data_IF_725982251580
#
_entry.id   IF_725982251580
#
_cell.length_a   1.000
_cell.length_b   1.000
_cell.length_c   1.000
_cell.angle_alpha   90.00
_cell.angle_beta   90.00
_cell.angle_gamma   90.00
#
_symmetry.space_group_name_H-M   'P 1'
#
loop_
_entity.id
_entity.type
_entity.pdbx_description
1 polymer ?
#
# COMPACT_ATOMS: atom_id res chain seq x y z
N UNK A 1 -28.93 -20.17 -30.80
CA UNK A 1 -30.42 -19.84 -30.26
C UNK A 1 -30.57 -19.30 -28.33
N UNK A 2 -29.78 -18.21 -28.71
CA UNK A 2 -29.89 -17.55 -27.06
C UNK A 2 -30.67 -16.46 -27.27
N UNK A 3 -32.08 -15.65 -28.17
CA UNK A 3 -32.73 -15.11 -28.41
C UNK A 3 -33.86 -14.81 -27.24
N UNK A 4 -34.08 -14.38 -25.92
CA UNK A 4 -34.88 -13.98 -24.70
C UNK A 4 -34.39 -15.19 -23.73
N UNK A 5 -33.28 -14.59 -23.56
CA UNK A 5 -32.92 -14.77 -21.76
C UNK A 5 -33.31 -12.98 -21.42
N UNK A 6 -34.19 -12.63 -20.28
CA UNK A 6 -34.53 -11.46 -19.93
C UNK A 6 -33.33 -10.75 -19.35
N UNK A 7 -32.74 -9.25 -19.66
CA UNK A 7 -31.62 -9.24 -19.24
C UNK A 7 -31.25 -9.08 -17.42
N UNK A 8 -32.41 -9.06 -16.94
CA UNK A 8 -32.47 -9.31 -15.30
C UNK A 8 -31.80 -10.79 -14.67
N UNK A 9 -32.52 -11.61 -15.81
CA UNK A 9 -32.33 -13.56 -15.51
C UNK A 9 -30.62 -13.31 -16.15
N UNK A 10 -30.30 -12.34 -17.03
CA UNK A 10 -28.91 -12.92 -17.59
C UNK A 10 -28.19 -12.19 -16.82
N UNK A 11 -27.74 -10.65 -16.25
CA UNK A 11 -26.98 -10.69 -14.77
C UNK A 11 -27.02 -11.25 -13.81
N UNK A 12 -28.37 -11.98 -13.32
CA UNK A 12 -28.48 -13.10 -12.38
C UNK A 12 -27.09 -14.19 -12.44
N UNK A 13 -27.59 -14.55 -14.07
CA UNK A 13 -26.55 -15.89 -14.31
C UNK A 13 -25.06 -15.63 -14.46
N UNK A 14 -25.11 -14.24 -14.86
CA UNK A 14 -23.60 -13.72 -15.32
C UNK A 14 -23.06 -13.81 -13.66
N UNK A 15 -23.88 -13.14 -12.64
CA UNK A 15 -22.97 -12.66 -11.42
C UNK A 15 -22.64 -13.76 -10.77
N UNK A 16 -22.94 -15.36 -11.43
CA UNK A 16 -22.68 -16.25 -10.80
C UNK A 16 -21.29 -16.92 -10.87
N UNK A 17 -20.90 -16.44 -12.35
CA UNK A 17 -20.01 -16.95 -13.10
C UNK A 17 -18.56 -16.13 -13.17
N UNK A 18 -17.22 -16.69 -12.61
CA UNK A 18 -16.27 -16.00 -12.05
C UNK A 18 -15.62 -15.88 -14.03
N UNK A 19 -14.78 -14.85 -13.59
CA UNK A 19 -13.59 -14.48 -14.89
C UNK A 19 -12.90 -15.74 -15.56
N UNK A 20 -12.27 -16.79 -14.64
CA UNK A 20 -11.82 -17.65 -15.01
C UNK A 20 -12.91 -18.64 -15.61
N UNK A 21 -14.18 -18.98 -15.02
CA UNK A 21 -14.93 -19.78 -15.93
C UNK A 21 -15.84 -18.92 -17.41
N UNK A 22 -15.71 -17.90 -17.29
CA UNK A 22 -15.88 -17.13 -18.75
C UNK A 22 -14.84 -17.57 -19.66
N UNK A 23 -13.34 -16.84 -19.69
CA UNK A 23 -12.24 -17.58 -20.17
C UNK A 23 -12.56 -19.13 -20.96
N UNK A 24 -12.34 -19.95 -19.48
CA UNK A 24 -12.58 -21.81 -20.01
C UNK A 24 -13.97 -21.43 -21.05
N UNK A 25 -14.68 -21.25 -20.64
CA UNK A 25 -16.10 -21.31 -21.87
C UNK A 25 -15.74 -20.88 -22.76
N UNK A 26 -15.61 -19.86 -22.68
CA UNK A 26 -15.14 -18.99 -24.64
C UNK A 26 -14.09 -19.40 -25.13
N UNK A 27 -13.09 -20.42 -24.71
CA UNK A 27 -12.48 -21.35 -24.87
C UNK A 27 -12.68 -22.74 -25.39
N UNK A 28 -13.29 -23.14 -24.89
CA UNK A 28 -13.57 -24.49 -25.14
C UNK A 28 -15.15 -24.98 -25.95
N UNK A 29 -15.88 -23.79 -26.45
CA UNK A 29 -16.92 -23.57 -27.23
C UNK A 29 -17.07 -22.55 -27.91
N UNK A 30 -17.31 -22.87 -29.11
CA UNK A 30 -17.42 -21.65 -30.61
C UNK A 30 -18.92 -21.01 -30.33
N UNK A 31 -19.67 -21.84 -30.02
CA UNK A 31 -21.05 -20.92 -29.42
C UNK A 31 -20.70 -19.43 -28.36
N UNK A 32 -20.40 -20.27 -27.14
CA UNK A 32 -20.07 -19.52 -26.18
C UNK A 32 -18.68 -18.37 -26.65
N UNK A 33 -18.20 -18.69 -27.29
CA UNK A 33 -16.91 -17.68 -27.43
C UNK A 33 -17.19 -16.14 -27.88
N UNK A 34 -18.52 -16.43 -29.12
CA UNK A 34 -19.34 -15.38 -29.37
C UNK A 34 -20.00 -14.65 -28.18
N UNK A 35 -20.18 -15.23 -26.60
CA UNK A 35 -20.62 -14.36 -25.49
C UNK A 35 -19.26 -13.90 -25.00
N UNK A 36 -18.16 -14.36 -25.15
CA UNK A 36 -16.94 -13.62 -24.04
C UNK A 36 -16.69 -12.41 -25.66
N UNK A 37 -17.49 -11.72 -25.80
CA UNK A 37 -17.23 -10.50 -27.16
C UNK A 37 -18.06 -9.64 -26.48
N UNK A 38 -19.01 -10.14 -26.00
CA UNK A 38 -20.45 -9.06 -25.04
C UNK A 38 -19.91 -7.81 -24.34
N UNK A 39 -20.05 -6.42 -24.36
CA UNK A 39 -19.08 -6.11 -23.54
C UNK A 39 -19.27 -5.50 -21.91
N UNK A 40 -20.98 -5.86 -22.14
CA UNK A 40 -22.21 -5.81 -20.62
C UNK A 40 -21.37 -6.96 -19.77
N UNK A 41 -20.99 -8.22 -20.44
CA UNK A 41 -20.71 -8.96 -19.48
C UNK A 41 -18.88 -8.65 -18.54
N UNK A 42 -18.48 -8.51 -19.48
CA UNK A 42 -17.23 -7.78 -18.96
C UNK A 42 -17.18 -6.85 -18.12
N UNK A 43 -18.17 -5.88 -18.17
CA UNK A 43 -18.24 -4.99 -17.02
C UNK A 43 -19.18 -5.55 -16.46
N UNK A 44 -20.09 -6.18 -16.19
CA UNK A 44 -20.77 -6.59 -15.14
C UNK A 44 -19.78 -7.55 -13.96
N UNK A 45 -18.74 -8.50 -14.76
CA UNK A 45 -17.85 -9.11 -13.87
C UNK A 45 -16.93 -8.30 -13.55
N UNK A 46 -16.99 -6.93 -14.37
CA UNK A 46 -15.57 -6.27 -13.32
C UNK A 46 -16.53 -5.11 -12.38
N UNK A 47 -17.72 -4.84 -12.89
CA UNK A 47 -17.99 -4.75 -11.57
C UNK A 47 -18.35 -4.95 -10.24
N UNK A 48 -18.46 -6.56 -10.57
CA UNK A 48 -18.50 -7.65 -9.32
C UNK A 48 -16.89 -7.59 -8.82
N UNK A 49 -15.96 -7.55 -9.40
CA UNK A 49 -14.73 -8.00 -9.10
C UNK A 49 -13.92 -6.61 -8.46
N UNK A 50 -14.50 -5.81 -9.12
CA UNK A 50 -13.46 -4.27 -9.07
C UNK A 50 -13.97 -2.86 -9.67
N UNK A 51 -14.94 -2.48 -8.83
CA UNK A 51 -16.22 -1.10 -9.17
C UNK A 51 -15.41 0.13 -9.51
N UNK A 52 -14.40 -0.42 -8.41
CA UNK A 52 -13.25 1.48 -8.99
C UNK A 52 -12.31 1.35 -10.18
N UNK A 53 -11.97 0.29 -10.96
CA UNK A 53 -11.49 -0.10 -12.17
C UNK A 53 -12.69 0.19 -13.09
N UNK A 54 -13.86 -0.36 -12.78
CA UNK A 54 -14.81 -0.06 -13.99
C UNK A 54 -15.08 1.17 -14.22
N UNK A 55 -14.91 2.37 -12.49
CA UNK A 55 -15.29 3.59 -12.49
C UNK A 55 -14.17 4.54 -13.54
N UNK A 56 -13.15 3.81 -13.30
CA UNK A 56 -11.59 4.59 -14.02
C UNK A 56 -11.79 4.62 -15.97
N UNK A 57 -12.33 3.04 -16.23
CA UNK A 57 -12.61 3.14 -17.72
C UNK A 57 -13.90 4.30 -18.12
N UNK A 58 -13.58 4.67 -19.24
CA UNK A 58 -14.11 5.26 -20.34
C UNK A 58 -15.17 4.32 -20.58
N UNK A 59 -16.70 5.27 -20.60
CA UNK A 59 -17.94 4.41 -20.70
C UNK A 59 -18.01 3.58 -22.32
N UNK A 60 -17.55 4.48 -23.27
CA UNK A 60 -16.98 4.35 -24.51
C UNK A 60 -15.99 2.71 -24.40
N UNK A 61 -15.17 2.00 -24.01
CA UNK A 61 -14.07 1.65 -23.55
C UNK A 61 -14.67 -0.32 -24.37
N UNK A 62 -13.75 -0.37 -25.68
CA UNK A 62 -14.45 -1.21 -26.28
C UNK A 62 -13.95 -2.62 -25.06
N UNK A 63 -14.49 -3.94 -26.00
CA UNK A 63 -14.95 -5.11 -25.19
C UNK A 63 -13.24 -6.18 -24.88
N UNK A 64 -11.99 -5.39 -25.45
CA UNK A 64 -11.15 -5.88 -25.38
C UNK A 64 -10.27 -5.06 -24.44
N UNK A 65 -10.60 -4.05 -23.77
CA UNK A 65 -9.86 -3.26 -22.75
C UNK A 65 -10.76 -3.67 -21.42
N UNK A 66 -12.35 -3.65 -21.64
CA UNK A 66 -12.87 -4.22 -20.37
C UNK A 66 -12.82 -5.40 -20.12
N UNK A 67 -12.68 -6.25 -20.96
CA UNK A 67 -12.05 -7.75 -21.01
C UNK A 67 -10.75 -7.77 -20.26
N UNK A 68 -9.79 -7.20 -20.62
CA UNK A 68 -8.37 -6.88 -19.96
C UNK A 68 -8.45 -6.65 -18.65
N UNK A 69 -9.33 -5.44 -18.21
CA UNK A 69 -9.48 -4.76 -17.05
C UNK A 69 -10.05 -6.07 -15.80
N UNK A 70 -10.98 -6.59 -16.62
CA UNK A 70 -11.32 -7.63 -15.87
C UNK A 70 -10.69 -8.76 -15.39
N UNK A 71 -10.21 -9.77 -16.63
CA UNK A 71 -9.25 -10.81 -16.66
C UNK A 71 -7.97 -9.97 -15.55
N UNK A 72 -7.25 -8.37 -15.33
CA UNK A 72 -6.78 -7.75 -14.58
C UNK A 72 -7.03 -8.28 -13.16
N UNK A 73 -8.36 -8.05 -13.23
CA UNK A 73 -9.28 -8.18 -11.58
C UNK A 73 -9.13 -9.64 -11.35
N UNK A 74 -9.27 -10.44 -12.62
CA UNK A 74 -9.67 -11.66 -12.09
C UNK A 74 -8.01 -12.66 -11.65
N UNK A 75 -7.13 -12.54 -12.70
CA UNK A 75 -5.98 -13.32 -12.42
C UNK A 75 -4.95 -13.11 -10.87
N UNK A 76 -4.71 -11.63 -10.14
CA UNK A 76 -4.62 -11.04 -9.41
C UNK A 76 -4.89 -11.85 -7.66
N UNK A 77 -6.12 -12.66 -8.03
CA UNK A 77 -6.67 -12.93 -6.57
C UNK A 77 -6.29 -14.46 -6.01
N UNK A 78 -5.64 -14.51 -7.08
CA UNK A 78 -5.04 -16.38 -6.84
C UNK A 78 -3.82 -16.24 -5.48
N UNK A 79 -3.03 -15.17 -5.77
CA UNK A 79 -1.79 -14.98 -5.30
C UNK A 79 -0.89 -16.52 -5.26
N UNK A 80 -1.00 -16.97 -6.01
CA UNK A 80 -0.49 -18.64 -5.73
C UNK A 80 0.86 -18.93 -6.66
N UNK A 81 1.28 -18.17 -7.01
CA UNK A 81 2.41 -17.85 -7.39
C UNK A 81 3.21 -16.32 -7.86
N UNK A 82 3.98 -16.48 -6.56
CA UNK A 82 4.49 -14.67 -6.79
C UNK A 82 5.62 -14.59 -6.99
N UNK A 83 6.56 -13.80 -7.96
CA UNK A 83 7.53 -13.94 -8.10
C UNK A 83 8.35 -12.30 -7.60
N UNK A 84 9.38 -12.55 -7.20
CA UNK A 84 10.48 -10.93 -6.87
C UNK A 84 11.59 -10.93 -8.46
N UNK A 85 11.50 -9.85 -9.03
CA UNK A 85 12.19 -9.21 -9.70
C UNK A 85 12.51 -7.86 -9.60
N UNK A 86 13.63 -7.92 -9.94
CA UNK A 86 14.42 -6.23 -10.21
C UNK A 86 14.13 -5.89 -11.66
N UNK A 87 13.39 -4.97 -11.48
CA UNK A 87 13.56 -4.48 -12.84
C UNK A 87 14.42 -3.42 -13.19
N UNK A 88 14.80 -3.51 -14.12
CA UNK A 88 15.68 -2.48 -14.73
C UNK A 88 15.63 -0.95 -14.54
N UNK A 89 15.51 -0.39 -13.53
CA UNK A 89 15.66 1.27 -13.55
C UNK A 89 17.01 1.54 -13.86
N UNK A 90 17.11 3.04 -14.91
CA UNK A 90 18.80 3.38 -15.38
C UNK A 90 19.08 4.22 -13.99
N UNK A 91 18.30 4.66 -12.88
CA UNK A 91 18.64 5.39 -12.04
C UNK A 91 17.92 5.18 -10.78
N UNK A 92 18.40 4.85 -9.64
CA UNK A 92 17.08 4.92 -8.40
C UNK A 92 17.07 6.16 -7.60
N UNK A 93 16.28 6.76 -7.25
CA UNK A 93 16.40 7.63 -5.89
C UNK A 93 17.37 7.52 -5.14
N UNK A 94 18.05 8.23 -4.35
CA UNK A 94 18.89 8.50 -3.53
C UNK A 94 18.42 7.50 -2.18
N UNK A 95 19.35 6.37 -1.60
CA UNK A 95 19.25 5.45 -0.26
C UNK A 95 17.92 6.71 0.71
N UNK A 96 16.78 5.75 1.34
CA UNK A 96 15.98 6.60 2.30
C UNK A 96 15.54 5.83 3.34
N UNK A 97 14.95 5.74 3.98
CA UNK A 97 14.25 5.46 5.31
C UNK A 97 12.64 5.91 5.98
N UNK A 98 11.91 5.25 5.87
CA UNK A 98 10.55 6.03 6.11
C UNK A 98 9.86 7.11 5.72
N UNK A 99 10.59 6.71 3.85
CA UNK A 99 9.99 7.69 2.84
C UNK A 99 8.72 7.46 2.62
N UNK A 100 7.67 8.01 1.54
CA UNK A 100 6.76 8.11 1.22
C UNK A 100 6.62 7.88 0.34
N UNK A 101 5.73 6.93 -0.04
CA UNK A 101 5.46 6.03 -1.66
C UNK A 101 3.87 6.46 -1.66
N UNK A 102 3.17 6.64 -3.16
CA UNK A 102 2.06 6.32 -2.96
C UNK A 102 1.41 6.27 -4.26
N UNK A 103 0.56 5.61 -5.60
CA UNK A 103 0.22 5.19 -6.49
C UNK A 103 -1.10 6.06 -6.72
N UNK A 104 -0.79 6.88 -7.58
CA UNK A 104 -1.59 7.93 -8.41
C UNK A 104 -2.33 7.20 -9.76
N UNK A 105 -3.78 6.89 -9.72
CA UNK A 105 -4.34 5.95 -10.80
C UNK A 105 -3.87 4.57 -10.38
N UNK A 106 -3.64 3.58 -11.61
CA UNK A 106 -3.04 2.80 -11.73
C UNK A 106 -1.39 2.78 -11.65
N UNK A 107 -0.91 3.54 -12.38
CA UNK A 107 0.89 3.11 -12.42
C UNK A 107 1.69 3.89 -12.44
N UNK A 108 1.16 5.25 -11.57
CA UNK A 108 2.11 6.17 -11.21
C UNK A 108 2.50 6.64 -10.04
N UNK A 109 3.24 6.17 -9.83
CA UNK A 109 4.32 5.93 -8.48
C UNK A 109 4.84 7.20 -8.41
N UNK A 110 4.53 8.05 -7.01
CA UNK A 110 5.61 9.11 -6.68
C UNK A 110 5.96 8.30 -4.89
N UNK A 111 7.42 9.26 -4.99
CA UNK A 111 7.79 9.03 -4.00
C UNK A 111 8.92 10.28 -3.19
N UNK A 112 8.41 10.62 -1.95
CA UNK A 112 8.98 11.61 -1.53
C UNK A 112 9.58 11.74 0.07
N UNK A 113 10.28 12.59 0.42
CA UNK A 113 10.04 12.49 1.95
C UNK A 113 11.73 11.29 2.59
N UNK A 114 11.57 11.05 3.55
CA UNK A 114 12.45 9.82 4.26
C UNK A 114 13.38 10.42 4.66
N UNK A 115 14.36 9.72 5.84
CA UNK A 115 15.43 9.98 6.22
C UNK A 115 16.73 9.58 5.43
N UNK A 116 17.01 10.76 4.52
CA UNK A 116 17.65 10.71 3.50
C UNK A 116 18.56 12.15 3.30
N UNK A 117 19.60 12.75 2.35
CA UNK A 117 19.93 13.92 2.07
C UNK A 117 19.28 14.33 1.00
N UNK A 118 18.72 13.72 0.20
CA UNK A 118 17.40 13.82 -0.85
C UNK A 118 16.48 14.11 -0.51
N UNK A 119 15.76 15.86 -0.84
CA UNK A 119 14.56 15.91 -0.33
C UNK A 119 13.58 15.86 -1.68
N UNK A 120 13.89 15.22 -2.57
CA UNK A 120 13.10 15.59 -3.99
C UNK A 120 11.79 14.52 -4.35
N UNK A 121 11.36 14.98 -4.86
CA UNK A 121 10.15 14.50 -5.34
C UNK A 121 10.39 13.74 -6.76
N UNK A 122 9.84 12.15 -6.73
CA UNK A 122 10.04 11.69 -7.50
C UNK A 122 8.61 10.42 -8.07
N UNK A 123 9.18 10.65 -9.82
CA UNK A 123 7.65 9.75 -10.55
C UNK A 123 8.38 8.85 -11.33
N UNK A 124 7.70 7.82 -11.02
CA UNK A 124 7.98 6.50 -11.96
C UNK A 124 6.33 6.00 -12.68
N UNK A 125 6.32 6.39 -13.75
CA UNK A 125 5.25 5.77 -14.42
C UNK A 125 5.32 4.27 -15.13
N UNK A 126 4.73 3.29 -14.63
CA UNK A 126 4.84 1.95 -15.15
C UNK A 126 4.38 1.68 -16.67
N UNK A 127 3.66 2.99 -17.06
CA UNK A 127 3.08 2.69 -18.83
C UNK A 127 4.39 3.38 -19.84
N UNK A 128 5.14 4.55 -18.83
CA UNK A 128 5.93 4.95 -19.72
C UNK A 128 7.42 4.24 -19.55
N UNK A 129 7.72 3.60 -20.83
CA UNK A 129 8.99 2.92 -20.03
C UNK A 129 10.34 3.76 -20.13
N UNK A 130 10.54 4.63 -19.01
CA UNK A 130 11.70 5.38 -18.08
C UNK A 130 11.77 5.08 -16.83
N UNK A 131 12.60 5.60 -16.38
CA UNK A 131 13.43 5.35 -15.02
C UNK A 131 12.19 6.30 -14.06
N UNK A 132 13.08 6.45 -12.91
CA UNK A 132 12.45 7.57 -11.67
C UNK A 132 12.84 8.76 -12.52
N UNK A 133 12.21 9.89 -12.64
CA UNK A 133 12.22 10.94 -12.57
C UNK A 133 11.95 12.33 -11.88
N UNK A 134 12.53 13.01 -11.55
CA UNK A 134 12.57 13.82 -10.33
C UNK A 134 12.15 15.41 -11.12
N UNK A 135 11.06 15.86 -10.74
CA UNK A 135 9.76 16.67 -10.71
C UNK A 135 10.75 18.26 -10.47
N UNK A 136 10.43 19.28 -11.07
CA UNK A 136 10.41 20.66 -10.93
C UNK A 136 9.78 21.65 -10.68
N UNK A 137 10.14 22.60 -10.04
CA UNK A 137 11.99 23.10 -9.98
C UNK A 137 12.12 22.52 -8.06
N UNK A 138 13.15 22.07 -7.62
CA UNK A 138 13.78 22.10 -6.68
C UNK A 138 13.68 22.41 -6.04
N UNK A 139 13.22 23.47 -5.71
CA UNK A 139 13.40 24.81 -4.68
C UNK A 139 12.96 23.79 -3.02
N UNK A 140 13.84 23.98 -2.05
CA UNK A 140 13.49 23.32 -0.83
C UNK A 140 11.97 23.87 -0.35
N UNK A 141 11.19 23.02 -0.86
CA UNK A 141 9.81 23.42 -0.52
C UNK A 141 8.85 22.45 0.94
N UNK A 142 8.69 23.85 1.59
CA UNK A 142 8.31 23.58 2.59
C UNK A 142 8.05 22.56 3.36
N UNK A 143 7.49 21.15 3.01
CA UNK A 143 7.02 19.61 3.35
C UNK A 143 8.42 19.02 3.38
N UNK A 144 9.60 19.19 2.77
CA UNK A 144 10.40 18.28 2.65
C UNK A 144 10.97 17.51 3.35
N UNK A 145 11.64 17.97 4.87
CA UNK A 145 11.74 16.78 5.25
C UNK A 145 10.87 16.31 6.40
N UNK A 146 10.57 14.91 6.15
CA UNK A 146 9.77 14.34 6.97
C UNK A 146 10.24 12.91 7.13
N UNK A 147 10.33 11.50 7.57
CA UNK A 147 10.23 10.43 7.89
C UNK A 147 9.19 9.48 8.56
N UNK A 148 8.63 8.84 8.42
CA UNK A 148 7.51 7.79 9.18
C UNK A 148 6.05 8.79 8.95
N UNK A 149 6.55 9.40 8.08
CA UNK A 149 5.35 10.11 7.80
C UNK A 149 4.05 9.34 7.01
N UNK A 150 2.63 10.02 7.30
CA UNK A 150 1.67 9.50 5.80
C UNK A 150 2.21 9.87 5.02
N UNK A 151 1.67 9.44 4.03
CA UNK A 151 0.95 10.12 2.29
C UNK A 151 -0.15 9.37 1.84
N UNK A 152 -1.24 9.61 1.95
CA UNK A 152 -2.52 9.46 1.42
C UNK A 152 -3.35 9.74 0.31
N UNK A 153 -3.31 9.09 -1.01
CA UNK A 153 -4.07 9.70 -2.07
C UNK A 153 -5.08 10.29 -1.63
N UNK A 154 -6.16 11.54 -2.38
CA UNK A 154 -7.55 11.99 -1.79
C UNK A 154 -8.24 11.71 -3.14
N UNK A 155 -7.71 12.05 -4.44
CA UNK A 155 -7.96 11.98 -5.80
C UNK A 155 -6.82 11.69 -6.86
N UNK A 156 -7.62 12.06 -8.33
CA UNK A 156 -6.60 11.82 -9.52
C UNK A 156 -5.12 12.38 -9.60
N UNK A 157 -4.87 13.45 -8.06
CA UNK A 157 -4.16 14.78 -8.64
C UNK A 157 -3.88 14.86 -6.99
N UNK A 158 -4.45 14.55 -6.18
CA UNK A 158 -4.18 15.26 -4.61
C UNK A 158 -3.65 13.95 -3.80
N UNK A 159 -2.84 14.15 -2.87
CA UNK A 159 -2.15 13.51 -1.99
C UNK A 159 -2.43 13.72 -0.36
N UNK A 160 -2.27 13.26 0.88
CA UNK A 160 -2.47 14.37 1.89
C UNK A 160 -1.74 13.60 2.59
N UNK A 161 -0.28 14.74 3.19
CA UNK A 161 0.30 14.31 4.17
C UNK A 161 0.24 14.77 5.36
N UNK A 162 0.66 13.69 6.63
CA UNK A 162 0.19 13.94 8.24
C UNK A 162 1.27 13.63 8.80
N UNK A 163 2.34 14.08 9.91
CA UNK A 163 3.11 14.00 10.87
C UNK A 163 4.13 13.73 10.03
N UNK A 164 4.53 13.28 10.89
CA UNK A 164 6.14 12.47 10.51
C UNK A 164 7.16 12.74 11.71
N UNK A 165 8.62 12.51 11.94
CA UNK A 165 9.44 13.20 12.57
C UNK A 165 10.40 13.88 11.50
N UNK A 166 10.60 14.98 12.13
CA UNK A 166 11.73 15.87 11.32
C UNK A 166 13.31 16.57 11.94
N UNK A 167 13.48 15.59 12.84
CA UNK A 167 14.94 15.25 13.44
C UNK A 167 15.29 14.20 13.72
N UNK A 168 16.69 14.02 13.57
CA UNK A 168 17.45 12.39 13.61
C UNK A 168 17.40 12.03 14.75
N UNK A 169 17.20 10.83 14.99
CA UNK A 169 17.08 9.71 16.59
C UNK A 169 15.68 9.86 17.00
N UNK A 170 14.59 9.84 15.69
CA UNK A 170 13.09 10.02 16.04
C UNK A 170 12.99 11.09 17.07
N UNK A 171 13.33 12.36 16.90
CA UNK A 171 13.07 13.40 17.41
C UNK A 171 12.24 14.31 16.21
N UNK A 172 11.77 15.52 16.76
CA UNK A 172 11.09 16.34 15.96
C UNK A 172 9.37 15.67 15.76
N UNK A 173 8.76 15.16 16.35
CA UNK A 173 7.95 14.76 15.90
C UNK A 173 6.79 15.57 15.56
N UNK A 174 5.94 15.88 14.10
CA UNK A 174 5.09 16.94 13.72
C UNK A 174 3.33 16.25 13.94
N UNK A 175 2.60 16.94 14.06
CA UNK A 175 1.24 17.11 13.42
C UNK A 175 0.98 17.88 12.59
N UNK A 176 2.11 17.95 11.78
CA UNK A 176 2.01 18.98 10.45
C UNK A 176 0.67 18.36 9.09
N UNK A 177 -0.11 19.08 8.43
CA UNK A 177 -0.88 18.46 7.51
C UNK A 177 -0.31 19.86 6.19
N UNK A 178 -0.29 18.73 5.10
CA UNK A 178 0.60 19.38 3.57
C UNK A 178 -0.51 18.32 2.56
N UNK A 179 -0.68 19.70 1.77
CA UNK A 179 -1.51 18.82 0.83
C UNK A 179 -0.97 18.64 -0.74
N UNK A 180 -0.24 17.78 -1.00
CA UNK A 180 0.32 17.72 -2.23
C UNK A 180 -0.43 17.57 -3.62
N UNK A 181 -0.11 18.27 -4.23
CA UNK A 181 -0.77 18.38 -5.70
C UNK A 181 -0.03 18.34 -6.89
N UNK A 182 -0.64 17.26 -8.00
CA UNK A 182 0.80 17.30 -9.13
C UNK A 182 -0.06 17.82 -10.58
N UNK A 183 0.64 18.84 -11.07
CA UNK A 183 -0.31 18.84 -12.48
C UNK A 183 1.07 18.15 -13.50
N UNK A 184 0.17 17.19 -14.45
CA UNK A 184 0.43 16.76 -15.49
C UNK A 184 0.93 17.60 -16.62
N UNK A 185 2.07 17.29 -17.50
CA UNK A 185 3.03 18.09 -18.24
C UNK A 185 2.91 17.30 -19.63
N UNK A 186 2.77 17.92 -20.68
CA UNK A 186 2.89 17.37 -21.88
C UNK A 186 4.27 16.82 -22.32
N UNK A 187 4.51 15.39 -21.95
CA UNK A 187 6.06 15.09 -22.64
C UNK A 187 6.92 15.07 -21.59
N UNK A 188 6.49 16.05 -20.43
CA UNK A 188 7.52 15.72 -19.28
C UNK A 188 7.03 15.68 -17.83
N UNK A 189 8.08 15.94 -17.02
CA UNK A 189 7.84 15.49 -15.79
C UNK A 189 6.70 16.27 -14.83
N UNK A 190 5.62 15.42 -14.18
CA UNK A 190 4.45 16.93 -13.61
C UNK A 190 5.41 17.83 -12.73
N UNK A 191 4.62 18.63 -12.35
CA UNK A 191 4.87 19.86 -11.72
C UNK A 191 4.13 19.40 -10.53
N UNK A 192 4.90 19.89 -9.22
CA UNK A 192 4.57 19.43 -7.69
C UNK A 192 4.54 21.05 -7.14
N UNK A 193 3.39 21.04 -6.08
CA UNK A 193 3.07 21.74 -4.91
C UNK A 193 2.71 21.18 -4.14
N UNK A 194 3.47 22.04 -3.00
CA UNK A 194 2.72 21.66 -1.64
C UNK A 194 2.03 22.85 -1.18
N UNK A 195 1.02 22.22 -0.26
CA UNK A 195 0.26 23.41 0.50
C UNK A 195 0.36 23.42 2.47
N UNK A 196 0.54 23.97 2.87
CA UNK A 196 0.07 23.63 4.14
C UNK A 196 -1.28 23.77 4.06
N UNK A 197 -1.98 22.93 5.25
CA UNK A 197 -3.47 22.92 5.59
C UNK A 197 -2.89 23.39 7.33
N UNK A 198 -3.84 24.58 7.37
CA UNK A 198 -4.77 24.95 8.81
C UNK A 198 -5.83 24.03 9.40
N UNK A 199 -5.85 22.56 9.61
CA UNK A 199 -7.30 22.65 10.17
C UNK A 199 -8.00 22.93 11.53
N UNK A 200 -9.42 22.45 11.35
CA UNK A 200 -10.17 23.42 12.25
C UNK A 200 -9.97 22.06 13.22
N UNK A 201 -11.20 22.18 14.45
CA UNK A 201 -11.44 21.31 15.18
C UNK A 201 -9.85 20.62 16.30
N UNK A 202 -10.25 19.68 17.07
CA UNK A 202 -8.88 19.23 18.01
C UNK A 202 -7.72 18.89 16.89
N UNK A 203 -6.57 18.98 17.10
CA UNK A 203 -5.67 18.85 16.09
C UNK A 203 -5.03 17.45 17.09
N UNK A 204 -4.45 16.29 16.62
CA UNK A 204 -4.27 15.30 17.12
C UNK A 204 -2.44 15.49 17.86
N UNK A 205 -2.18 14.86 18.53
CA UNK A 205 -0.69 15.16 18.84
C UNK A 205 0.10 14.45 17.57
N UNK A 206 0.87 14.84 17.26
CA UNK A 206 2.24 14.93 16.33
C UNK A 206 3.19 13.35 16.69
N UNK A 207 3.53 12.88 15.46
CA UNK A 207 3.27 11.37 15.45
C UNK A 207 3.67 10.88 14.40
N UNK A 208 4.74 9.61 14.20
CA UNK A 208 5.37 9.19 13.19
C UNK A 208 5.29 7.67 13.24
N UNK A 209 5.24 6.97 11.92
CA UNK A 209 4.66 5.47 12.05
C UNK A 209 3.69 4.99 12.26
N UNK A 210 2.80 5.94 11.72
CA UNK A 210 1.29 5.94 12.10
C UNK A 210 0.29 5.30 10.92
N UNK A 211 -0.60 4.57 10.55
CA UNK A 211 -1.46 4.57 9.67
C UNK A 211 -2.12 5.50 9.37
N UNK A 212 -2.62 5.84 8.15
CA UNK A 212 -3.74 6.80 7.68
C UNK A 212 -4.29 5.81 6.56
N UNK A 213 -5.38 5.98 6.49
CA UNK A 213 -6.93 5.07 5.44
C UNK A 213 -7.68 6.17 5.38
N UNK A 214 -7.85 6.12 4.39
CA UNK A 214 -9.26 7.28 3.63
C UNK A 214 -9.93 6.51 3.18
N UNK A 215 -11.23 6.95 4.02
CA UNK A 215 -12.72 6.09 4.32
C UNK A 215 -13.87 7.03 3.19
N UNK A 216 -14.78 6.08 2.71
CA UNK A 216 -15.57 7.25 2.03
C UNK A 216 -15.16 8.30 0.93
N UNK A 217 -13.65 8.15 0.54
CA UNK A 217 -13.33 8.98 0.10
C UNK A 217 -13.43 10.73 0.46
N UNK A 218 -13.53 10.91 1.76
CA UNK A 218 -13.76 11.77 2.58
C UNK A 218 -13.07 11.99 3.90
N UNK A 219 -13.30 10.83 4.94
CA UNK A 219 -12.48 10.67 6.00
C UNK A 219 -11.38 9.70 5.95
N UNK A 220 -10.16 10.68 6.43
CA UNK A 220 -8.94 10.50 7.06
C UNK A 220 -8.97 10.19 8.15
N UNK A 221 -8.78 8.37 8.46
CA UNK A 221 -8.58 7.80 9.35
C UNK A 221 -6.91 7.82 9.69
N UNK A 222 -6.36 8.56 10.69
CA UNK A 222 -5.10 8.31 11.84
C UNK A 222 -5.20 6.99 12.99
N UNK A 223 -4.64 6.28 12.88
CA UNK A 223 -4.26 4.87 13.72
C UNK A 223 -2.75 5.28 14.23
N UNK A 224 -2.60 5.10 15.50
CA UNK A 224 -1.38 4.86 16.27
C UNK A 224 -0.11 5.50 15.91
N UNK A 225 0.60 5.12 16.31
CA UNK A 225 2.03 5.55 15.56
C UNK A 225 2.68 5.91 16.92
N UNK A 226 4.12 6.77 17.09
CA UNK A 226 4.69 6.97 17.51
C UNK A 226 5.28 8.19 17.82
N UNK A 227 5.66 8.47 19.08
CA UNK A 227 6.04 9.84 19.60
C UNK A 227 7.57 9.85 20.09
N UNK A 228 7.90 10.51 20.39
CA UNK A 228 9.50 10.61 21.37
C UNK A 228 9.27 10.24 21.98
N UNK A 229 8.27 9.89 23.12
CA UNK A 229 8.29 9.55 24.31
C UNK A 229 7.69 7.37 24.29
N UNK A 230 7.19 7.37 23.34
CA UNK A 230 6.39 6.13 23.02
C UNK A 230 5.59 5.56 22.16
N UNK A 231 5.18 4.60 21.96
CA UNK A 231 4.11 4.29 20.83
C UNK A 231 2.35 4.72 21.38
N UNK A 232 1.66 5.22 20.24
CA UNK A 232 0.58 5.58 20.74
C UNK A 232 -0.92 4.64 19.83
N UNK A 233 -2.17 4.27 20.48
CA UNK A 233 -2.57 3.97 19.39
C UNK A 233 -4.14 5.17 19.01
N UNK A 234 -3.68 5.68 19.82
CA UNK A 234 -4.76 7.14 19.77
C UNK A 234 -5.63 7.08 18.20
N UNK A 235 -6.87 7.18 17.81
CA UNK A 235 -6.97 7.37 16.84
C UNK A 235 -8.05 8.87 16.33
N UNK A 236 -7.98 9.19 15.27
CA UNK A 236 -8.24 10.47 14.84
C UNK A 236 -8.59 10.52 13.80
N UNK A 237 -9.67 11.67 13.18
CA UNK A 237 -10.77 11.41 11.53
C UNK A 237 -10.80 13.25 11.26
N UNK A 238 -9.95 12.92 10.20
CA UNK A 238 -9.94 14.25 9.86
C UNK A 238 -11.29 14.19 8.59
N UNK A 239 -12.26 15.15 8.60
CA UNK A 239 -12.88 15.66 7.21
C UNK A 239 -11.93 16.34 6.59
N UNK A 240 -11.68 15.81 5.15
CA UNK A 240 -10.63 16.78 4.52
C UNK A 240 -11.17 17.18 3.48
N UNK A 241 -12.58 17.14 3.27
CA UNK A 241 -13.61 18.01 2.65
C UNK A 241 -13.47 19.70 3.28
N UNK A 242 -14.16 19.38 4.69
CA UNK A 242 -13.82 20.84 5.41
C UNK A 242 -12.42 20.73 5.94
N UNK A 243 -11.74 20.30 6.19
CA UNK A 243 -10.64 20.37 6.46
C UNK A 243 -10.21 20.47 8.19
N UNK A 244 -11.67 19.54 9.22
CA UNK A 244 -11.95 19.89 10.37
C UNK A 244 -11.67 17.98 10.50
N UNK A 245 -10.46 18.21 11.98
CA UNK A 245 -10.97 17.01 12.65
C UNK A 245 -11.75 17.04 13.66
N UNK A 246 -12.47 15.89 13.23
CA UNK A 246 -13.57 15.56 13.78
C UNK A 246 -13.62 15.14 15.54
N UNK A 247 -14.01 15.81 16.43
CA UNK A 247 -14.32 14.97 17.96
C UNK A 247 -14.92 14.02 18.36
N UNK A 248 -14.50 12.84 17.97
CA UNK A 248 -15.38 11.61 17.98
C UNK A 248 -14.35 10.50 19.01
N UNK A 249 -15.07 10.05 19.69
CA UNK A 249 -14.53 8.79 20.85
C UNK A 249 -14.63 7.84 20.31
N UNK A 250 -13.56 7.35 19.58
CA UNK A 250 -13.16 6.41 18.56
C UNK A 250 -13.59 4.74 19.67
N UNK A 251 -13.56 5.09 21.01
CA UNK A 251 -13.74 3.97 21.81
C UNK A 251 -14.04 4.43 23.21
N UNK A 252 -15.10 4.07 23.38
CA UNK A 252 -15.43 4.62 25.66
C UNK A 252 -14.94 3.31 25.75
N UNK A 253 -13.76 3.09 26.09
CA UNK A 253 -13.21 2.11 26.77
C UNK A 253 -13.72 0.65 26.31
N UNK A 254 -13.63 0.21 24.86
CA UNK A 254 -13.71 -1.15 24.70
C UNK A 254 -12.74 -2.23 25.07
N UNK A 255 -12.63 -2.36 25.92
CA UNK A 255 -11.72 -3.83 26.65
C UNK A 255 -12.27 -4.97 26.14
N UNK A 256 -11.98 -5.46 24.95
CA UNK A 256 -9.85 -5.15 24.90
C UNK A 256 -9.82 -4.68 24.22
N UNK A 257 -8.63 -3.99 23.56
CA UNK A 257 -8.70 -3.14 22.93
C UNK A 257 -6.94 -3.61 22.00
N UNK A 258 -6.45 -3.10 21.26
CA UNK A 258 -5.19 -2.99 21.07
C UNK A 258 -4.39 -2.21 21.89
N UNK A 259 -2.76 -3.22 22.10
CA UNK A 259 -1.57 -2.28 22.47
C UNK A 259 -1.32 -0.92 21.90
N UNK A 260 -1.00 0.14 22.28
CA UNK A 260 -0.19 0.94 21.73
C UNK A 260 0.74 0.53 21.00
N UNK A 261 1.15 1.46 19.66
CA UNK A 261 2.04 0.94 18.71
C UNK A 261 2.20 1.73 17.28
N UNK A 262 3.43 1.35 16.86
CA UNK A 262 3.63 2.14 15.48
C UNK A 262 4.34 0.84 14.64
N UNK A 263 4.30 1.21 12.83
CA UNK A 263 4.96 0.57 12.51
C UNK A 263 3.81 -1.24 11.91
N UNK A 264 2.49 -0.03 12.41
CA UNK A 264 2.01 -1.60 12.20
C UNK A 264 0.94 -1.25 10.83
N UNK A 265 0.53 -2.11 10.02
CA UNK A 265 -0.23 -1.84 8.76
C UNK A 265 -2.04 -1.86 9.13
N UNK A 266 -2.75 -1.04 8.56
CA UNK A 266 -4.03 -1.52 8.56
C UNK A 266 -4.69 -1.43 7.12
N UNK A 267 -6.05 -2.51 7.06
CA UNK A 267 -6.39 -2.54 5.71
C UNK A 267 -8.00 -2.54 5.96
N UNK A 268 -8.74 -1.56 4.89
CA UNK A 268 -9.56 -1.13 4.66
C UNK A 268 -10.71 -2.25 4.58
N UNK A 269 -11.32 -3.12 4.87
CA UNK A 269 -12.44 -4.21 4.06
C UNK A 269 -13.79 -3.55 4.10
N UNK A 270 -13.60 -3.16 3.10
CA UNK A 270 -15.22 -2.04 2.79
C UNK A 270 -16.40 -3.61 2.56
N UNK A 271 -16.25 -4.55 2.21
CA UNK A 271 -16.85 -5.61 2.38
C UNK A 271 -17.55 -6.20 3.85
N UNK A 272 -16.88 -6.10 4.55
CA UNK A 272 -17.16 -6.49 5.96
C UNK A 272 -17.38 -4.79 6.78
N UNK A 273 -17.19 -3.80 6.35
CA UNK A 273 -17.33 -2.64 6.68
C UNK A 273 -16.67 -2.73 8.00
N UNK A 274 -15.09 -2.76 8.08
CA UNK A 274 -14.45 -2.62 9.18
C UNK A 274 -12.94 -2.39 8.30
N UNK A 275 -11.90 -1.59 9.43
CA UNK A 275 -10.73 -1.66 9.60
C UNK A 275 -9.98 -2.77 10.06
N UNK A 276 -9.19 -3.42 9.41
CA UNK A 276 -8.13 -4.96 10.13
C UNK A 276 -6.77 -4.11 10.45
N UNK A 277 -6.20 -4.39 11.52
CA UNK A 277 -4.98 -3.83 12.65
C UNK A 277 -4.28 -5.35 12.03
N UNK A 278 -3.02 -4.64 12.01
CA UNK A 278 -2.00 -6.05 11.68
C UNK A 278 -0.80 -5.30 12.65
N UNK A 279 0.08 -6.52 13.35
CA UNK A 279 0.88 -6.15 13.87
C UNK A 279 1.59 -4.95 14.36
N UNK A 280 3.11 -4.64 14.39
CA UNK A 280 3.38 -3.57 14.63
C UNK A 280 4.44 -3.66 15.55
N UNK A 281 4.81 -2.46 16.64
CA UNK A 281 5.29 -2.67 17.93
C UNK A 281 5.57 -1.67 19.09
N UNK A 282 5.68 -1.93 20.26
CA UNK A 282 4.83 -1.31 21.33
C UNK A 282 6.66 -0.23 21.83
N UNK A 283 6.97 0.27 21.36
CA UNK A 283 8.02 1.20 21.80
C UNK A 283 8.47 2.20 20.87
N UNK A 284 9.51 3.02 21.56
CA UNK A 284 10.01 4.42 21.69
C UNK A 284 10.97 4.35 20.39
N UNK A 285 11.52 3.22 19.77
CA UNK A 285 12.08 3.17 18.77
C UNK A 285 12.24 1.93 17.44
N UNK A 286 12.22 2.34 16.48
CA UNK A 286 12.35 0.68 15.50
C UNK A 286 12.90 -0.45 15.85
N UNK A 287 14.01 -0.30 16.80
CA UNK A 287 14.58 -1.56 16.55
C UNK A 287 14.72 -2.33 18.23
N UNK A 288 15.19 -1.41 19.08
CA UNK A 288 15.92 -1.86 20.47
C UNK A 288 14.61 -1.39 22.25
N UNK A 289 13.71 -0.78 21.76
CA UNK A 289 12.43 -0.70 22.86
C UNK A 289 10.96 -1.46 22.52
N UNK A 290 10.64 -2.21 23.18
CA UNK A 290 9.44 -2.82 23.30
C UNK A 290 9.38 -4.61 22.56
N UNK A 291 7.92 -4.98 22.51
CA UNK A 291 7.59 -5.97 22.11
C UNK A 291 7.02 -5.73 20.33
N UNK A 292 7.38 -6.95 19.81
CA UNK A 292 6.87 -7.21 18.55
C UNK A 292 4.80 -7.72 18.32
N UNK A 293 4.21 -6.87 17.71
CA UNK A 293 2.40 -7.54 18.08
C UNK A 293 2.42 -8.23 16.76
N UNK A 294 1.57 -9.53 17.50
CA UNK A 294 1.18 -10.51 15.90
C UNK A 294 -0.45 -10.50 15.97
N UNK A 295 -0.71 -10.21 17.28
CA UNK A 295 -2.52 -10.56 17.17
C UNK A 295 -3.20 -9.88 15.84
N UNK A 296 -4.11 -9.70 15.59
CA UNK A 296 -4.82 -9.10 14.35
C UNK A 296 -6.55 -8.46 15.16
N UNK A 297 -6.75 -7.37 14.68
CA UNK A 297 -7.89 -6.79 15.38
C UNK A 297 -8.72 -5.99 14.58
N UNK A 298 -9.99 -6.35 14.18
CA UNK A 298 -10.93 -5.57 13.91
C UNK A 298 -11.43 -4.51 14.48
N UNK A 299 -11.40 -2.95 13.80
CA UNK A 299 -12.56 -2.00 14.45
C UNK A 299 -13.33 -2.04 13.09
N UNK A 300 -14.79 -1.96 14.03
CA UNK A 300 -16.14 -1.90 13.62
C UNK A 300 -16.73 -1.01 13.55
N UNK A 301 -16.92 -0.64 11.90
CA UNK A 301 -17.30 1.08 11.62
C UNK A 301 -18.85 1.14 11.74
N UNK A 302 -19.77 0.50 12.24
CA UNK A 302 -20.71 0.22 12.37
C UNK A 302 -21.57 0.20 11.03
N UNK A 303 -23.20 0.49 10.85
CA UNK A 303 -23.74 0.79 9.85
C UNK A 303 -23.98 1.84 8.48
N UNK A 304 -23.95 2.77 9.74
CA UNK A 304 -23.97 4.43 9.15
C UNK A 304 -22.61 5.31 8.76
N UNK A 305 -21.73 4.39 8.60
CA UNK A 305 -20.18 5.24 8.53
C UNK A 305 -20.32 5.40 6.69
N UNK A 306 -20.58 4.84 5.83
CA UNK A 306 -20.68 5.72 5.02
C UNK A 306 -21.06 6.60 4.52
N UNK A 307 -22.58 7.04 5.48
CA UNK A 307 -23.62 8.16 5.28
C UNK A 307 -23.11 9.17 5.85
N UNK A 308 -22.75 8.77 7.26
CA UNK A 308 -22.69 9.76 8.37
C UNK A 308 -21.74 9.22 9.53
N UNK A 309 -20.67 9.41 9.07
CA UNK A 309 -19.31 9.24 10.19
C UNK A 309 -19.50 9.20 11.75
N UNK A 310 -20.47 10.62 11.52
CA UNK A 310 -20.61 10.64 13.42
C UNK A 310 -21.58 10.05 13.96
N UNK A 311 -22.35 9.71 13.19
CA UNK A 311 -23.84 8.84 13.28
C UNK A 311 -22.82 6.90 13.87
N UNK A 312 -22.35 7.14 13.15
CA UNK A 312 -21.13 5.44 13.42
C UNK A 312 -20.46 5.46 14.58
N UNK A 313 -20.21 6.32 14.96
CA UNK A 313 -19.48 6.03 16.72
C UNK A 313 -20.71 5.88 18.17
N UNK A 314 -20.26 5.13 18.64
CA UNK A 314 -18.49 4.82 19.02
C UNK A 314 -17.82 3.83 18.17
N UNK A 315 -17.27 3.39 17.43
CA UNK A 315 -16.64 2.20 16.86
C UNK A 315 -16.00 1.26 18.24
N UNK A 316 -15.44 0.05 17.75
CA UNK A 316 -15.48 -1.19 18.63
C UNK A 316 -14.48 -1.68 18.37
N UNK A 317 -13.17 -2.05 19.22
CA UNK A 317 -12.26 -3.41 18.77
C UNK A 317 -12.66 -4.31 18.91
N UNK A 318 -12.48 -5.51 17.79
CA UNK A 318 -12.47 -6.90 18.61
C UNK A 318 -11.40 -7.71 18.03
N UNK A 319 -10.52 -8.38 18.74
CA UNK A 319 -9.75 -9.46 18.45
C UNK A 319 -10.15 -10.44 17.74
N UNK A 320 -9.46 -10.18 16.43
CA UNK A 320 -9.36 -11.65 15.80
C UNK A 320 -8.72 -13.17 15.96
N UNK A 321 -7.40 -12.46 15.69
CA UNK A 321 -6.30 -13.52 16.14
C UNK A 321 -5.62 -13.21 17.61
N UNK A 322 -5.12 -13.80 18.42
CA UNK A 322 -4.45 -13.60 19.40
C UNK A 322 -3.33 -13.89 19.49
N UNK A 323 -1.75 -13.47 19.72
CA UNK A 323 -0.68 -13.47 19.61
C UNK A 323 -0.52 -14.94 19.61
N UNK A 324 -0.43 -15.77 20.78
CA UNK A 324 -0.59 -17.26 20.72
C UNK A 324 -1.64 -17.91 19.32
N UNK A 325 -3.00 -17.27 19.11
CA UNK A 325 -3.72 -18.47 18.22
C UNK A 325 -2.87 -18.49 16.69
N UNK A 326 -1.95 -17.48 16.19
CA UNK A 326 -1.20 -17.41 15.07
C UNK A 326 -0.34 -18.94 15.26
N UNK A 327 -0.52 -20.14 15.76
CA UNK A 327 0.10 -21.28 15.30
C UNK A 327 0.24 -21.72 13.75
N UNK A 328 -0.35 -21.36 12.99
CA UNK A 328 0.17 -21.11 11.50
C UNK A 328 0.89 -20.25 11.01
N UNK A 329 1.40 -19.43 11.56
CA UNK A 329 2.38 -18.28 11.27
C UNK A 329 4.10 -18.99 11.85
N UNK A 330 5.07 -19.22 11.08
CA UNK A 330 6.05 -19.45 11.87
C UNK A 330 6.90 -18.27 12.55
N UNK A 331 7.79 -18.39 13.74
CA UNK A 331 8.46 -17.41 14.31
C UNK A 331 8.71 -16.45 13.17
N UNK A 332 9.57 -16.57 12.45
CA UNK A 332 9.82 -15.70 11.53
C UNK A 332 8.84 -14.59 10.80
N UNK A 333 7.56 -15.56 10.74
CA UNK A 333 6.61 -14.72 9.91
C UNK A 333 5.77 -14.09 11.09
N UNK A 334 5.68 -14.49 12.02
CA UNK A 334 4.82 -13.27 13.01
C UNK A 334 6.26 -12.31 13.37
N UNK A 335 7.70 -12.63 13.26
CA UNK A 335 8.43 -11.26 13.29
C UNK A 335 8.24 -10.48 12.26
N UNK A 336 7.61 -10.66 10.85
CA UNK A 336 7.64 -9.94 9.84
C UNK A 336 6.39 -9.09 9.90
N UNK A 337 5.45 -9.43 10.42
CA UNK A 337 4.34 -8.53 10.62
C UNK A 337 4.11 -7.54 11.64
N UNK A 338 5.60 -7.97 12.68
CA UNK A 338 5.73 -7.21 13.57
C UNK A 338 5.83 -5.41 12.78
N UNK A 339 7.21 -4.81 13.06
CA UNK A 339 7.06 -3.73 12.91
C UNK A 339 7.80 -2.57 11.61
N UNK A 340 6.96 -2.28 10.83
CA UNK A 340 7.40 -1.17 9.61
C UNK A 340 7.65 -2.54 8.84
N UNK A 341 6.62 -3.21 8.38
CA UNK A 341 6.70 -3.87 7.04
C UNK A 341 5.65 -3.26 6.42
N UNK A 342 5.43 -3.84 5.14
CA UNK A 342 4.53 -3.26 3.91
C UNK A 342 3.57 -3.97 4.25
N UNK A 343 2.28 -3.78 4.84
CA UNK A 343 0.99 -4.53 4.18
C UNK A 343 0.25 -3.51 3.29
N UNK A 344 -0.28 -4.38 2.21
CA UNK A 344 -1.21 -3.72 1.26
C UNK A 344 -2.39 -4.42 0.70
N UNK A 345 -2.75 -4.00 0.05
CA UNK A 345 -4.52 -4.26 -0.29
C UNK A 345 -4.03 -5.02 -2.00
N UNK A 346 -3.49 -6.19 -1.86
CA UNK A 346 -3.55 -6.66 -3.39
C UNK A 346 -4.27 -7.03 -4.33
N UNK A 347 -5.42 -7.40 -3.53
CA UNK A 347 -6.33 -7.72 -3.88
C UNK A 347 -7.53 -7.35 -2.90
N UNK A 348 -8.86 -6.95 -3.55
CA UNK A 348 -10.00 -6.44 -2.68
C UNK A 348 -10.39 -7.39 -1.47
N UNK A 349 -9.58 -8.54 -1.52
CA UNK A 349 -9.74 -9.46 -0.25
C UNK A 349 -8.44 -10.63 -0.02
N UNK A 350 -7.50 -9.77 -0.55
CA UNK A 350 -6.40 -10.64 0.03
C UNK A 350 -5.30 -9.41 0.37
N UNK A 351 -5.19 -9.35 1.63
CA UNK A 351 -3.94 -7.90 2.25
C UNK A 351 -2.38 -9.25 2.39
N UNK A 352 -1.73 -8.57 1.69
CA UNK A 352 -0.24 -9.26 1.25
C UNK A 352 0.60 -8.67 2.39
N UNK A 353 1.47 -9.34 2.86
CA UNK A 353 2.47 -8.69 4.13
C UNK A 353 3.84 -9.17 3.38
N UNK A 354 4.69 -8.11 3.46
CA UNK A 354 6.12 -8.41 2.84
C UNK A 354 7.43 -7.39 3.02
N UNK A 355 8.01 -8.34 3.70
CA UNK A 355 9.06 -7.67 4.19
C UNK A 355 9.30 -7.41 5.52
N UNK A 356 10.43 -7.98 6.21
CA UNK A 356 10.38 -8.19 7.49
C UNK A 356 11.71 -7.26 8.18
N UNK A 357 11.08 -7.14 9.84
CA UNK A 357 11.59 -5.80 10.41
C UNK A 357 13.04 -6.21 10.57
N UNK A 358 14.07 -5.19 11.57
CA UNK A 358 15.35 -5.37 11.04
C UNK A 358 15.79 -6.11 12.25
N UNK A 359 15.61 -7.59 12.06
CA UNK A 359 16.65 -8.93 12.75
C UNK A 359 17.14 -9.18 11.05
N UNK A 360 18.49 -9.68 11.31
CA UNK A 360 19.02 -10.78 10.38
C UNK A 360 18.24 -12.34 9.97
N UNK A 361 17.44 -12.49 10.64
CA UNK A 361 16.66 -13.88 11.03
C UNK A 361 15.26 -13.48 9.97
N UNK A 362 15.04 -11.77 9.53
CA UNK A 362 13.79 -11.35 8.81
C UNK A 362 14.27 -11.95 7.30
N UNK A 363 12.96 -12.31 6.51
CA UNK A 363 13.67 -13.27 5.36
C UNK A 363 12.95 -12.62 4.05
N UNK A 364 12.70 -12.31 3.38
CA UNK A 364 12.38 -11.73 1.90
C UNK A 364 11.12 -12.16 1.73
N UNK A 365 9.96 -13.08 2.70
CA UNK A 365 9.26 -13.82 2.26
C UNK A 365 7.86 -12.62 1.98
N UNK A 366 6.61 -13.60 1.95
CA UNK A 366 5.97 -12.47 1.82
C UNK A 366 4.42 -13.06 2.39
N UNK A 367 3.19 -13.00 3.54
CA UNK A 367 2.61 -13.75 3.84
C UNK A 367 1.26 -12.53 3.03
N UNK A 368 0.10 -14.27 3.30
CA UNK A 368 -1.30 -13.48 2.64
C UNK A 368 -2.24 -13.65 3.77
N UNK A 369 -3.34 -11.95 4.10
CA UNK A 369 -3.98 -12.83 5.09
C UNK A 369 -5.60 -12.27 4.23
N UNK A 370 -6.16 -13.66 4.22
CA UNK A 370 -7.70 -13.39 3.28
C UNK A 370 -8.83 -12.95 4.18
N UNK A 371 -9.22 -11.52 4.33
CA UNK A 371 -10.10 -10.67 4.40
C UNK A 371 -11.46 -11.56 4.25
N UNK A 372 -11.63 -12.55 3.74
CA UNK A 372 -12.81 -12.74 3.84
C UNK A 372 -13.36 -13.93 5.01
N UNK A 373 -12.13 -15.49 4.73
CA UNK A 373 -12.26 -16.02 5.97
C UNK A 373 -11.63 -15.87 7.22
N UNK A 374 -11.00 -14.60 6.82
CA UNK A 374 -10.30 -14.03 8.55
C UNK A 374 -8.60 -15.19 8.74
N UNK A 375 -8.27 -15.90 7.80
CA UNK A 375 -7.19 -16.59 7.84
C UNK A 375 -5.85 -16.07 6.97
N UNK A 376 -4.57 -16.33 7.80
CA UNK A 376 -3.42 -16.88 7.27
C UNK A 376 -3.27 -17.88 5.84
N UNK A 377 -2.64 -17.18 4.89
CA UNK A 377 -2.13 -18.32 3.65
C UNK A 377 -0.71 -17.81 3.60
N UNK A 378 0.33 -19.03 3.26
CA UNK A 378 1.54 -18.66 2.90
C UNK A 378 1.43 -18.27 1.29
N UNK A 379 2.64 -17.65 1.06
CA UNK A 379 2.67 -17.19 -0.65
C UNK A 379 3.57 -17.80 -1.12
N UNK A 380 3.21 -18.65 -2.02
CA UNK A 380 4.51 -19.13 -3.19
C UNK A 380 5.38 -18.29 -4.09
N UNK A 381 6.05 -18.01 -3.33
CA UNK A 381 7.51 -16.98 -3.52
C UNK A 381 8.25 -16.96 -4.62
N UNK A 382 8.53 -16.95 -5.78
CA UNK A 382 9.70 -17.30 -7.27
C UNK A 382 10.35 -16.09 -7.11
N UNK A 383 11.66 -16.57 -7.90
CA UNK A 383 12.55 -15.89 -8.50
C UNK A 383 13.74 -15.25 -7.34
N UNK A 384 14.44 -13.84 -7.26
CA UNK A 384 15.31 -13.79 -6.90
C UNK A 384 14.71 -12.75 -5.17
N UNK A 385 15.25 -13.55 -3.97
CA UNK A 385 15.55 -12.42 -2.91
C UNK A 385 16.01 -11.66 -2.72
N UNK A 386 15.30 -10.61 -2.69
CA UNK A 386 15.38 -9.44 -2.36
C UNK A 386 16.15 -9.16 -1.00
N UNK A 387 16.87 -8.45 -0.57
CA UNK A 387 17.41 -7.90 0.83
C UNK A 387 16.46 -7.62 1.69
N UNK A 388 16.35 -8.09 2.97
CA UNK A 388 15.74 -7.80 4.34
C UNK A 388 15.77 -6.71 4.73
N UNK A 389 15.23 -6.02 4.61
CA UNK A 389 14.75 -4.31 5.05
C UNK A 389 13.54 -3.85 5.92
N UNK A 390 13.47 -2.79 6.57
CA UNK A 390 12.49 -2.43 7.71
C UNK A 390 12.59 -0.95 6.93
N UNK A 391 11.29 -0.69 7.23
CA UNK A 391 11.16 0.86 6.70
C UNK A 391 11.00 1.16 5.20
N UNK A 392 10.84 0.18 4.28
CA UNK A 392 10.71 0.35 3.19
C UNK A 392 9.26 1.43 2.78
N UNK A 393 8.71 1.88 1.58
CA UNK A 393 7.83 1.76 1.39
C UNK A 393 7.47 0.96 0.03
N UNK A 394 5.66 0.65 0.58
CA UNK A 394 5.40 -0.48 -0.88
C UNK A 394 4.29 0.31 -1.52
N UNK A 395 3.77 0.15 -2.65
CA UNK A 395 2.62 0.30 -3.80
C UNK A 395 2.39 -0.80 -4.17
N UNK A 396 0.62 -0.84 -4.19
CA UNK A 396 0.56 -1.62 -5.54
C UNK A 396 0.31 -0.79 -6.38
N UNK A 397 0.89 -1.09 -7.74
CA UNK A 397 0.66 -0.11 -8.97
C UNK A 397 0.80 -1.25 -10.33
N UNK A 398 -0.42 -1.28 -11.02
CA UNK A 398 -0.84 -2.42 -11.57
C UNK A 398 -1.05 -3.72 -11.26
N UNK A 399 -0.43 -4.39 -11.83
CA UNK A 399 -0.43 -6.13 -11.02
C UNK A 399 1.20 -6.33 -10.39
N UNK A 400 1.78 -5.28 -9.72
CA UNK A 400 2.61 -5.10 -9.01
C UNK A 400 2.78 -4.57 -7.89
N UNK A 401 3.50 -5.33 -6.90
CA UNK A 401 3.83 -4.68 -5.62
C UNK A 401 5.27 -3.89 -5.91
N UNK A 402 5.24 -2.46 -6.12
CA UNK A 402 6.49 -1.73 -5.81
C UNK A 402 7.40 -1.75 -4.70
N UNK A 403 8.41 -1.72 -4.49
CA UNK A 403 9.53 -1.21 -3.10
C UNK A 403 10.27 -0.67 -3.55
N UNK A 404 10.54 0.01 -2.80
CA UNK A 404 11.70 1.24 -2.70
C UNK A 404 12.51 1.56 -1.26
N UNK A 405 13.45 1.35 -1.26
CA UNK A 405 14.25 1.80 -0.40
C UNK A 405 14.50 1.00 0.95
N UNK A 406 14.41 1.71 2.63
CA UNK A 406 14.33 0.78 3.97
C UNK A 406 15.74 0.64 3.90
N UNK A 407 15.94 0.46 5.71
CA UNK A 407 17.64 -0.27 5.70
C UNK A 407 17.52 -1.40 6.22
N UNK A 408 18.98 -2.02 5.65
CA UNK A 408 19.20 -3.30 6.09
C UNK A 408 19.69 -3.75 7.19
N UNK A 409 19.67 -4.14 8.30
CA UNK A 409 20.32 -4.44 9.68
C UNK A 409 21.72 -5.09 9.29
N UNK A 410 21.92 -6.22 8.54
CA UNK A 410 22.35 -6.64 7.85
C UNK A 410 24.09 -6.19 7.48
N UNK A 411 23.44 -5.24 6.41
CA UNK A 411 24.40 -4.63 5.97
C UNK A 411 24.97 -3.05 6.15
N UNK A 412 23.47 -2.63 7.58
CA UNK A 412 24.21 -1.32 8.35
C UNK A 412 23.99 -0.21 7.44
N UNK A 413 22.84 -0.42 6.65
CA UNK A 413 23.02 0.79 5.36
C UNK A 413 21.34 1.04 5.22
N UNK A 414 21.08 2.07 4.25
CA UNK A 414 19.60 2.23 3.91
C UNK A 414 20.05 2.04 1.95
N UNK A 415 18.89 0.64 1.70
CA UNK A 415 19.19 0.45 -0.06
C UNK A 415 18.44 1.41 -0.48
N UNK A 416 18.90 1.64 -1.66
CA UNK A 416 18.60 2.50 -3.01
C UNK A 416 17.86 1.56 -3.67
N UNK A 417 17.60 0.67 -3.93
CA UNK A 417 17.47 -0.64 -4.85
C UNK A 417 15.45 -0.23 -5.14
N UNK A 418 15.17 -0.02 -6.10
CA UNK A 418 13.65 -0.54 -6.55
C UNK A 418 13.40 -2.28 -7.06
N UNK A 419 12.57 -2.58 -6.31
CA UNK A 419 12.25 -4.07 -6.21
C UNK A 419 10.44 -4.32 -6.76
N UNK A 420 10.41 -5.16 -7.25
CA UNK A 420 9.03 -5.66 -7.60
C UNK A 420 8.60 -7.01 -7.76
N UNK A 421 7.21 -7.16 -7.00
CA UNK A 421 6.48 -8.44 -6.58
C UNK A 421 5.88 -8.49 -7.67
N UNK A 422 5.57 -9.30 -9.08
CA UNK A 422 4.82 -9.80 -9.64
C UNK A 422 3.83 -10.29 -8.38
N UNK A 423 2.12 -9.59 -9.02
CA UNK A 423 1.32 -10.41 -8.28
C UNK A 423 0.81 -10.94 -9.23
N UNK A 424 0.94 -10.98 -10.68
CA UNK A 424 -0.03 -11.85 -11.54
C UNK A 424 1.21 -13.18 -12.28
N UNK A 425 1.92 -13.83 -11.25
CA UNK A 425 3.29 -14.68 -11.96
C UNK A 425 2.50 -15.63 -13.13
N UNK A 426 1.58 -16.37 -12.36
CA UNK A 426 1.15 -16.95 -13.18
C UNK A 426 0.82 -17.31 -14.85
N UNK A 427 0.55 -15.77 -15.08
CA UNK A 427 0.56 -15.32 -16.46
C UNK A 427 1.69 -15.70 -17.22
N UNK A 428 2.81 -15.69 -16.71
CA UNK A 428 4.18 -16.32 -17.30
C UNK A 428 4.64 -14.57 -18.08
N UNK A 429 4.50 -13.64 -18.02
CA UNK A 429 4.80 -12.53 -18.32
C UNK A 429 6.07 -12.39 -18.12
N UNK A 430 7.15 -12.00 -19.57
CA UNK A 430 8.26 -11.93 -19.29
C UNK A 430 8.38 -9.96 -18.85
N UNK A 431 9.11 -10.62 -17.41
CA UNK A 431 9.42 -8.84 -15.95
C UNK A 431 9.97 -7.68 -17.22
N UNK A 432 9.34 -7.34 -18.63
CA UNK A 432 9.52 -6.29 -19.38
C UNK A 432 9.07 -4.92 -18.46
N UNK A 433 10.19 -4.65 -17.65
CA UNK A 433 10.59 -3.60 -17.29
C UNK A 433 11.52 -3.23 -18.10
N UNK A 434 11.50 -2.90 -19.09
CA UNK A 434 12.43 -2.42 -20.66
C UNK A 434 13.13 -3.41 -21.28
N UNK A 435 13.18 -3.14 -22.40
CA UNK A 435 13.79 -4.58 -23.70
C UNK A 435 15.08 -4.88 -23.23
N UNK A 436 14.96 -6.41 -23.26
CA UNK A 436 16.14 -6.98 -22.96
C UNK A 436 17.23 -6.52 -23.58
N UNK A 437 18.40 -6.05 -22.65
CA UNK A 437 19.48 -6.17 -23.43
C UNK A 437 20.89 -6.10 -22.06
N UNK A 438 20.38 -6.04 -21.11
CA UNK A 438 21.51 -6.37 -19.80
C UNK A 438 20.79 -7.15 -18.67
N UNK A 439 21.11 -8.48 -18.29
CA UNK A 439 21.15 -9.31 -17.61
C UNK A 439 21.93 -9.07 -16.76
N UNK A 440 21.34 -8.04 -15.74
CA UNK A 440 22.52 -7.43 -14.40
C UNK A 440 22.81 -8.69 -13.45
N UNK A 441 24.18 -9.23 -13.66
CA UNK A 441 24.58 -10.22 -12.32
C UNK A 441 24.77 -9.61 -10.87
N UNK A 442 25.36 -10.97 -10.18
CA UNK A 442 25.60 -10.40 -8.60
C UNK A 442 26.76 -9.78 -8.40
N UNK A 443 27.76 -9.76 -9.42
CA UNK A 443 28.80 -8.70 -9.39
C UNK A 443 28.69 -7.39 -9.64
N UNK A 444 27.60 -7.14 -10.36
CA UNK A 444 27.10 -5.58 -11.03
C UNK A 444 26.44 -4.75 -10.01
N UNK A 445 25.82 -5.63 -8.97
CA UNK A 445 25.05 -5.24 -7.71
C UNK A 445 26.15 -4.77 -6.62
N UNK A 446 27.58 -5.54 -6.52
CA UNK A 446 28.37 -4.77 -6.01
C UNK A 446 29.02 -3.79 -5.90
N UNK A 447 29.13 -3.30 -7.43
CA UNK A 447 30.24 -1.98 -7.77
C UNK A 447 29.11 -0.70 -7.18
N UNK A 448 27.80 -0.83 -7.47
CA UNK A 448 27.12 0.26 -6.88
C UNK A 448 27.81 0.60 -5.30
N UNK A 449 27.92 -0.26 -4.59
CA UNK A 449 27.95 -0.39 -3.28
C UNK A 449 29.42 0.41 -1.97
N UNK A 450 29.79 1.11 -3.33
CA UNK A 450 31.16 1.90 -2.68
C UNK A 450 31.60 2.63 -2.07
N UNK A 451 29.98 3.78 -2.33
CA UNK A 451 30.30 5.21 -2.31
C UNK A 451 29.89 4.95 -0.39
N UNK A 452 30.83 5.09 0.62
CA UNK A 452 30.84 5.03 1.93
C UNK A 452 29.90 6.96 2.32
N UNK A 453 29.01 6.50 2.62
CA UNK A 453 27.87 7.55 3.17
C UNK A 453 28.59 7.61 4.83
N UNK A 454 29.63 8.39 5.02
CA UNK A 454 29.64 8.77 6.81
C UNK A 454 28.90 9.30 7.31
N UNK A 455 27.85 8.39 8.46
CA UNK A 455 26.78 8.72 9.46
C UNK A 455 27.27 9.48 10.63
N UNK A 456 28.73 9.93 10.75
CA UNK A 456 29.22 10.25 11.70
C UNK A 456 28.94 11.45 12.36
N UNK A 457 28.14 12.46 11.55
CA UNK A 457 27.49 13.74 12.21
C UNK A 457 26.11 13.64 12.76
N UNK A 458 25.73 12.71 12.70
CA UNK A 458 24.21 13.25 13.15
C UNK A 458 24.00 12.19 14.18
N UNK A 459 24.62 11.58 15.03
CA UNK A 459 24.26 10.57 16.32
C UNK A 459 24.82 11.29 17.68
N UNK A 460 24.77 13.02 17.58
CA UNK A 460 24.98 13.31 18.74
C UNK A 460 23.44 14.27 19.16
#
# INVERSE_FOLDING_TARGET
MLGDVPDNIFSQLVGWLRVEDVLNLTSTCKYIYNFGKVPLLWRHLLEVNDPKRLRALDSEANVAVVKRACIQASHVWKLDSLAWGSPYIPEDPESREGHLMVCFGENLIVLTGGFCNDQGIYFLDLKRNVGWERALPAERDCASFAYGASLTVLDKRNAIRFGGFQGGGYTHQCDDLFLFTYEERDNAVPAVRWRKITPRGRIPQGRAYHTATLISNRYLLIIGGMTTDSSILSEAVLDVQTWTWLDVNVSLSSNPSPSERHGHSIIFDEAKKRLVLFGGGNGSDLLRSGIDNSEVWELCLGESWSTDIVASFPWTWRMIHGSDDNSTLAPQEKFCIGRCHIGVLASPHKALFCFGGGSPLSSAGAIIYDLRSDEWEKADIKGYRPQARFTAAGVVAMDWLVVQGGFSVRLGMALPDTIALDLANSLKRELHFFPSTNIITAADIRRTMTNDVNYSNWMM
#
